data_IF_834702769999
#
_entry.id   IF_834702769999
#
_cell.length_a   1.000
_cell.length_b   1.000
_cell.length_c   1.000
_cell.angle_alpha   90.00
_cell.angle_beta   90.00
_cell.angle_gamma   90.00
#
_symmetry.space_group_name_H-M   'P 1'
#
loop_
_entity.id
_entity.type
_entity.pdbx_description
1 polymer ?
#
# COMPACT_ATOMS: atom_id res chain seq x y z
N UNK A 1 28.86 43.07 27.29
CA UNK A 1 27.60 42.91 26.48
C UNK A 1 27.13 42.40 26.01
N UNK A 2 25.68 41.14 26.30
CA UNK A 2 25.91 40.23 26.18
C UNK A 2 24.72 40.05 24.83
N UNK A 3 24.56 39.60 23.66
CA UNK A 3 23.98 39.71 22.54
C UNK A 3 22.91 38.89 22.97
N UNK A 4 21.21 40.11 23.04
CA UNK A 4 20.26 39.29 23.56
C UNK A 4 19.74 38.67 21.88
N UNK A 5 19.25 37.54 21.91
CA UNK A 5 19.31 36.29 20.81
C UNK A 5 17.84 36.62 20.57
N UNK A 6 17.56 37.08 19.98
CA UNK A 6 15.73 37.84 19.14
C UNK A 6 15.20 36.17 18.50
N UNK A 7 14.28 35.59 19.63
CA UNK A 7 13.68 34.27 18.87
C UNK A 7 12.65 35.25 18.49
N UNK A 8 12.63 35.40 17.00
CA UNK A 8 11.25 35.48 16.14
C UNK A 8 10.34 34.16 15.79
N UNK A 9 9.43 34.35 16.99
CA UNK A 9 8.29 33.06 17.02
C UNK A 9 6.97 33.93 15.73
N UNK A 10 6.27 32.85 14.60
CA UNK A 10 5.36 33.25 13.83
C UNK A 10 4.36 32.63 14.56
N UNK A 11 3.38 33.21 14.70
CA UNK A 11 1.74 32.54 14.98
C UNK A 11 0.75 32.53 13.72
N UNK A 12 0.90 31.47 13.19
CA UNK A 12 0.04 31.41 12.19
C UNK A 12 -1.40 30.73 12.37
N UNK A 13 -2.55 31.63 12.41
CA UNK A 13 -4.09 31.55 13.02
C UNK A 13 -5.08 31.47 11.22
N UNK A 14 -5.01 30.18 10.96
CA UNK A 14 -6.15 29.48 9.74
C UNK A 14 -7.36 29.48 10.65
N UNK A 15 -8.42 30.43 10.12
CA UNK A 15 -9.47 29.94 10.50
C UNK A 15 -10.94 30.23 9.09
N UNK A 16 -11.20 29.17 9.10
CA UNK A 16 -12.59 28.49 7.82
C UNK A 16 -13.27 28.93 8.56
N UNK A 17 -14.26 29.66 8.11
CA UNK A 17 -15.82 30.43 8.21
C UNK A 17 -16.87 29.85 7.49
N UNK A 18 -18.21 29.32 8.36
CA UNK A 18 -19.13 29.18 7.48
C UNK A 18 -19.91 30.22 6.91
N UNK A 19 -20.68 29.62 6.01
CA UNK A 19 -21.82 30.66 5.58
C UNK A 19 -22.54 31.42 6.43
N UNK A 20 -22.73 30.75 7.51
CA UNK A 20 -23.06 31.03 9.08
C UNK A 20 -22.94 32.06 10.08
N UNK A 21 -21.37 32.33 9.71
CA UNK A 21 -20.47 33.04 10.97
C UNK A 21 -19.87 31.88 11.57
N UNK A 22 -20.08 30.94 11.92
CA UNK A 22 -19.66 30.25 13.21
C UNK A 22 -18.05 29.62 12.21
N UNK A 23 -17.16 29.74 13.42
CA UNK A 23 -16.13 29.02 13.12
C UNK A 23 -15.47 27.46 13.50
N UNK A 24 -15.16 27.05 12.32
CA UNK A 24 -15.26 25.14 12.59
C UNK A 24 -14.06 24.61 12.91
N UNK A 25 -13.32 25.26 12.88
CA UNK A 25 -12.25 24.92 13.10
C UNK A 25 -10.77 26.04 12.94
N UNK A 26 -9.88 25.58 14.42
CA UNK A 26 -8.87 26.52 14.53
C UNK A 26 -7.34 25.56 14.90
N UNK A 27 -6.78 25.79 13.66
CA UNK A 27 -5.09 25.55 13.82
C UNK A 27 -3.83 26.50 14.39
N UNK A 28 -3.35 26.19 15.49
CA UNK A 28 -2.60 26.81 15.79
C UNK A 28 -1.40 26.03 15.70
N UNK A 29 -0.18 27.12 15.16
CA UNK A 29 1.19 26.84 14.86
C UNK A 29 1.87 27.54 14.62
N UNK A 30 2.89 27.48 16.50
CA UNK A 30 3.72 27.76 16.40
C UNK A 30 5.36 27.29 16.25
N UNK A 31 5.68 28.03 14.97
CA UNK A 31 7.11 28.03 15.01
C UNK A 31 8.32 28.31 15.16
N UNK A 32 9.04 27.58 16.49
CA UNK A 32 10.46 28.44 16.83
C UNK A 32 11.37 27.56 15.79
N UNK A 33 12.46 28.98 15.56
CA UNK A 33 13.54 28.63 14.57
C UNK A 33 14.61 27.76 15.67
N UNK A 34 13.65 26.42 15.30
CA UNK A 34 15.03 25.26 15.42
C UNK A 34 15.67 25.33 14.62
N UNK A 35 16.83 24.26 14.93
CA UNK A 35 17.76 23.28 13.66
C UNK A 35 17.00 22.94 12.50
N UNK A 36 17.06 22.81 11.08
CA UNK A 36 15.64 22.34 10.55
C UNK A 36 16.40 20.96 10.68
N UNK A 37 15.18 19.69 11.11
CA UNK A 37 15.20 18.26 10.96
C UNK A 37 16.22 18.47 9.78
N UNK A 38 17.07 17.39 9.88
CA UNK A 38 17.86 16.02 8.38
C UNK A 38 16.67 15.71 8.12
N UNK A 39 16.65 15.54 6.16
CA UNK A 39 16.01 14.37 5.71
C UNK A 39 15.83 13.08 7.04
N UNK A 40 14.93 12.97 6.91
CA UNK A 40 14.48 11.38 7.51
C UNK A 40 12.80 10.63 7.33
N UNK A 41 13.30 9.35 7.50
CA UNK A 41 12.06 8.30 7.52
C UNK A 41 11.43 7.72 8.90
N UNK A 42 10.37 7.80 9.19
CA UNK A 42 9.83 7.61 10.03
C UNK A 42 9.59 6.07 9.67
N UNK A 43 9.73 5.23 10.46
CA UNK A 43 9.32 3.84 10.49
C UNK A 43 8.84 3.15 11.91
N UNK A 44 8.13 2.07 11.84
CA UNK A 44 6.88 1.78 12.80
C UNK A 44 7.36 0.18 13.19
N UNK A 45 7.63 0.29 14.55
CA UNK A 45 8.22 -0.80 15.54
C UNK A 45 7.56 -1.95 14.97
N UNK A 46 5.96 -2.09 14.61
CA UNK A 46 5.16 -3.30 14.64
C UNK A 46 5.63 -3.91 13.17
N UNK A 47 6.12 -3.14 12.38
CA UNK A 47 6.24 -3.32 11.07
C UNK A 47 7.77 -3.71 10.98
N UNK A 48 9.00 -3.68 11.71
CA UNK A 48 10.12 -3.86 11.70
C UNK A 48 10.12 -5.57 11.53
N UNK A 49 9.56 -6.40 12.10
CA UNK A 49 9.60 -7.89 11.70
C UNK A 49 9.12 -8.19 9.94
N UNK A 50 8.28 -7.54 9.56
CA UNK A 50 7.92 -7.28 7.81
C UNK A 50 9.49 -7.36 6.83
N UNK A 51 10.19 -5.94 7.44
CA UNK A 51 11.18 -6.02 7.09
C UNK A 51 12.59 -6.87 7.04
N UNK A 52 12.29 -7.68 8.14
CA UNK A 52 13.99 -8.74 8.01
C UNK A 52 13.21 -9.82 7.53
N UNK A 53 11.72 -10.09 7.04
CA UNK A 53 11.24 -11.11 6.32
C UNK A 53 12.09 -10.94 4.76
N UNK A 54 12.19 -9.79 4.31
CA UNK A 54 12.55 -9.47 3.14
C UNK A 54 13.52 -9.43 3.08
N UNK A 55 14.11 -10.59 1.56
CA UNK A 55 15.19 -10.88 1.21
C UNK A 55 15.46 -9.46 0.14
N UNK A 56 15.78 -8.62 0.67
CA UNK A 56 16.44 -6.92 0.14
C UNK A 56 17.49 -6.86 0.42
N UNK A 57 17.97 -6.15 -0.44
CA UNK A 57 19.97 -5.46 0.04
C UNK A 57 19.36 -4.44 0.95
N UNK A 58 19.84 -4.09 2.17
CA UNK A 58 19.60 -2.92 3.04
C UNK A 58 20.38 -1.62 2.57
N UNK A 59 21.54 -1.69 1.59
CA UNK A 59 22.43 -1.02 1.24
C UNK A 59 21.20 0.13 -0.12
N UNK A 60 20.54 -1.13 -0.88
CA UNK A 60 19.93 -0.52 -2.01
C UNK A 60 18.79 -0.04 -1.39
N UNK A 61 18.12 -0.13 -0.61
CA UNK A 61 16.93 -0.02 0.24
C UNK A 61 17.51 1.65 0.45
N UNK A 62 18.07 1.95 1.68
CA UNK A 62 18.99 2.95 2.01
C UNK A 62 19.35 3.89 0.75
N UNK A 63 19.76 3.73 -0.38
CA UNK A 63 20.06 4.17 -1.65
C UNK A 63 18.91 4.93 -1.64
N UNK A 64 18.10 3.82 -2.31
CA UNK A 64 16.45 4.48 -2.92
C UNK A 64 15.32 5.47 -2.08
N UNK A 65 15.97 5.38 -0.58
CA UNK A 65 15.34 6.19 0.52
C UNK A 65 15.97 7.78 0.34
N UNK A 66 17.03 8.00 -0.17
CA UNK A 66 17.68 9.07 -0.62
C UNK A 66 16.79 9.97 -1.74
N UNK A 67 16.05 9.01 -2.70
CA UNK A 67 15.17 9.86 -3.46
C UNK A 67 13.74 10.19 -3.43
N UNK A 68 13.44 9.60 -2.11
CA UNK A 68 12.10 10.02 -1.57
C UNK A 68 11.62 11.34 -1.21
N UNK A 69 10.70 11.83 -2.15
CA UNK A 69 10.13 12.87 -2.07
C UNK A 69 9.13 13.44 -1.01
N UNK A 70 8.42 15.13 -0.70
CA UNK A 70 7.68 14.83 0.76
C UNK A 70 6.54 14.40 -0.15
N UNK A 71 5.94 13.99 -1.09
CA UNK A 71 4.90 13.69 -1.29
C UNK A 71 4.85 11.46 -1.41
N UNK A 72 5.95 11.39 -0.66
CA UNK A 72 6.17 9.54 -0.50
C UNK A 72 6.64 9.24 -1.98
N UNK A 73 7.24 9.38 -3.11
CA UNK A 73 7.23 9.16 -4.12
C UNK A 73 8.96 8.89 -4.13
N UNK A 74 9.08 7.92 -5.11
CA UNK A 74 10.29 7.82 -5.49
C UNK A 74 10.25 8.02 -7.30
N UNK A 75 11.29 8.76 -8.17
CA UNK A 75 11.15 8.75 -9.39
C UNK A 75 12.58 8.39 -9.67
N UNK A 76 12.73 7.65 -10.51
CA UNK A 76 13.87 6.82 -10.71
C UNK A 76 13.68 6.35 -12.32
N UNK A 77 14.53 6.90 -12.88
CA UNK A 77 14.72 6.53 -14.69
C UNK A 77 15.88 6.05 -14.51
N UNK A 78 16.18 5.30 -15.45
CA UNK A 78 18.03 4.34 -16.17
C UNK A 78 18.41 5.12 -15.77
N UNK A 79 19.14 6.38 -15.56
CA UNK A 79 20.17 7.16 -14.92
C UNK A 79 20.68 7.18 -14.04
N UNK A 80 19.52 7.22 -12.64
CA UNK A 80 19.02 6.85 -11.58
C UNK A 80 19.66 5.83 -10.71
N UNK A 81 19.37 4.38 -11.69
CA UNK A 81 19.32 3.43 -11.39
C UNK A 81 20.48 2.86 -11.65
N UNK A 82 21.45 3.59 -12.66
CA UNK A 82 22.92 2.80 -12.59
C UNK A 82 24.07 3.84 -11.83
N UNK A 83 23.18 4.99 -11.27
CA UNK A 83 24.36 5.92 -10.17
C UNK A 83 24.15 5.32 -8.89
N UNK A 84 22.59 4.69 -8.35
CA UNK A 84 22.75 3.51 -7.23
C UNK A 84 23.56 2.61 -7.80
N UNK A 85 23.48 1.84 -8.67
CA UNK A 85 24.32 0.16 -8.87
C UNK A 85 25.80 0.96 -9.09
N UNK A 86 26.05 1.86 -9.82
CA UNK A 86 27.80 2.40 -9.40
C UNK A 86 28.25 2.50 -7.81
N UNK A 87 27.24 3.52 -7.34
CA UNK A 87 27.33 3.73 -5.56
C UNK A 87 27.46 1.71 -4.81
N UNK A 88 26.68 1.34 -5.61
CA UNK A 88 26.99 0.46 -4.05
C UNK A 88 27.68 -1.13 -4.61
N UNK A 89 28.43 -0.66 -6.03
CA UNK A 89 29.18 -1.61 -6.57
C UNK A 89 28.59 -2.82 -7.20
N UNK A 90 27.22 -2.56 -7.95
CA UNK A 90 26.22 -3.68 -8.21
C UNK A 90 25.74 -3.11 -9.35
N UNK A 91 25.63 -4.78 -10.45
CA UNK A 91 24.88 -4.67 -12.06
C UNK A 91 23.69 -3.72 -11.52
N UNK A 92 23.34 -2.79 -12.73
CA UNK A 92 21.72 -2.66 -12.92
C UNK A 92 20.74 -3.36 -12.52
N UNK A 93 21.00 -4.50 -13.53
CA UNK A 93 20.05 -6.10 -12.93
C UNK A 93 19.91 -5.93 -11.31
N UNK A 94 20.47 -6.21 -10.55
CA UNK A 94 20.69 -6.65 -9.03
C UNK A 94 19.44 -5.24 -8.80
N UNK A 95 20.25 -3.90 -9.42
CA UNK A 95 19.30 -2.49 -8.86
C UNK A 95 17.24 -2.82 -9.16
N UNK A 96 17.35 -3.29 -10.59
CA UNK A 96 16.12 -3.66 -11.37
C UNK A 96 15.39 -4.96 -10.87
N UNK A 97 16.47 -6.22 -10.73
CA UNK A 97 15.36 -7.44 -9.45
C UNK A 97 14.99 -6.88 -8.03
N UNK A 98 15.89 -6.31 -7.60
CA UNK A 98 15.72 -5.77 -5.98
C UNK A 98 14.41 -4.64 -6.11
N UNK A 99 14.31 -3.88 -7.01
CA UNK A 99 13.16 -2.86 -7.05
C UNK A 99 11.24 -3.85 -7.50
N UNK A 100 11.87 -4.82 -8.37
CA UNK A 100 10.64 -5.95 -8.16
C UNK A 100 10.21 -6.47 -7.11
N UNK A 101 11.63 -7.10 -6.29
CA UNK A 101 10.67 -7.67 -5.09
C UNK A 101 10.59 -6.55 -4.40
N UNK A 102 10.87 -5.56 -4.12
CA UNK A 102 9.96 -4.24 -3.29
C UNK A 102 8.70 -3.94 -3.59
N UNK A 103 8.56 -4.14 -5.06
CA UNK A 103 7.13 -3.93 -5.60
C UNK A 103 6.13 -5.09 -5.34
N UNK A 104 6.73 -6.21 -5.45
CA UNK A 104 5.87 -7.54 -5.11
C UNK A 104 5.62 -7.57 -3.48
N UNK A 105 6.61 -7.71 -2.76
CA UNK A 105 6.34 -6.97 -1.53
C UNK A 105 5.70 -5.92 -0.91
N UNK A 106 5.18 -4.98 -1.82
CA UNK A 106 4.05 -4.14 -1.47
C UNK A 106 4.79 -3.06 -0.30
N UNK A 107 5.87 -2.80 -0.63
CA UNK A 107 7.24 -2.01 0.34
C UNK A 107 7.02 -0.83 -0.67
N UNK A 108 7.20 -1.04 -1.99
CA UNK A 108 7.18 0.32 -3.02
C UNK A 108 5.91 -0.03 -3.77
N UNK A 109 5.01 0.99 -4.49
CA UNK A 109 3.75 0.46 -5.14
C UNK A 109 4.16 1.22 -6.20
N UNK A 110 3.70 0.63 -7.94
CA UNK A 110 4.31 1.26 -8.41
C UNK A 110 2.97 2.08 -9.46
N UNK A 111 3.16 3.24 -9.74
CA UNK A 111 2.40 4.17 -9.91
C UNK A 111 2.43 4.29 -11.43
N UNK A 112 3.54 4.92 -11.80
CA UNK A 112 3.74 4.57 -13.59
C UNK A 112 5.24 3.95 -13.81
N UNK A 113 5.92 4.26 -14.80
CA UNK A 113 7.23 3.83 -15.58
C UNK A 113 8.06 4.81 -14.88
N UNK A 114 8.25 4.14 -13.75
CA UNK A 114 10.24 4.59 -13.48
C UNK A 114 9.56 5.55 -12.15
N UNK A 115 8.32 5.38 -11.80
CA UNK A 115 7.74 6.03 -10.61
C UNK A 115 6.73 5.11 -9.23
N UNK A 116 7.30 5.38 -8.38
CA UNK A 116 7.05 4.28 -7.39
C UNK A 116 6.83 5.06 -6.38
N UNK A 117 5.34 4.62 -5.45
CA UNK A 117 5.29 5.61 -3.89
C UNK A 117 5.14 4.48 -2.60
N UNK A 118 5.62 4.81 -1.89
CA UNK A 118 6.08 4.32 -0.93
C UNK A 118 4.75 3.56 0.31
N UNK A 119 4.79 2.87 0.81
CA UNK A 119 4.05 2.52 1.21
C UNK A 119 3.96 2.70 3.10
N UNK A 120 3.06 4.01 2.96
CA UNK A 120 3.09 4.75 4.77
C UNK A 120 2.63 3.72 5.58
N UNK A 121 1.66 2.86 5.21
CA UNK A 121 1.50 1.88 6.54
C UNK A 121 3.24 1.23 7.05
N UNK A 122 3.92 1.33 6.05
CA UNK A 122 5.13 0.62 6.48
C UNK A 122 6.31 1.27 6.80
N UNK A 123 6.09 2.54 6.69
CA UNK A 123 7.38 3.65 6.84
C UNK A 123 6.93 5.27 5.69
N UNK A 124 7.70 6.38 6.19
CA UNK A 124 7.51 7.54 5.77
C UNK A 124 8.12 8.48 5.52
N UNK A 125 8.51 9.43 4.61
CA UNK A 125 8.93 10.76 4.70
C UNK A 125 8.43 12.10 5.58
N UNK A 126 9.09 12.59 6.17
CA UNK A 126 8.28 13.99 6.93
C UNK A 126 7.23 13.61 8.14
N UNK A 127 6.53 14.84 8.44
CA UNK A 127 5.94 14.63 9.36
C UNK A 127 4.25 13.37 9.55
N UNK A 128 3.70 13.22 10.70
CA UNK A 128 2.46 12.38 11.09
C UNK A 128 1.61 12.64 9.92
N UNK A 129 1.62 14.32 10.12
CA UNK A 129 0.34 14.87 9.45
C UNK A 129 0.49 14.48 7.69
N UNK A 130 1.91 14.44 6.83
CA UNK A 130 2.24 14.18 5.79
C UNK A 130 1.74 12.27 5.02
N UNK A 131 2.24 11.72 6.06
CA UNK A 131 1.69 10.61 5.96
C UNK A 131 0.58 10.15 6.31
N UNK A 132 -0.33 10.87 7.29
CA UNK A 132 -1.48 10.06 7.44
C UNK A 132 -2.40 10.96 5.79
N UNK A 133 -1.77 11.92 5.30
CA UNK A 133 -2.94 12.43 4.01
C UNK A 133 -1.95 11.81 3.21
N UNK A 134 -1.17 10.92 3.10
CA UNK A 134 -0.67 10.52 1.73
C UNK A 134 -1.38 8.48 2.19
N UNK A 135 -1.91 8.03 3.43
CA UNK A 135 -2.41 7.31 3.72
C UNK A 135 -3.93 7.07 3.56
N UNK A 136 -4.52 7.97 3.60
CA UNK A 136 -5.80 8.27 2.88
C UNK A 136 -6.32 8.27 1.11
N UNK A 137 -4.50 8.52 0.39
CA UNK A 137 -5.00 8.99 -0.74
C UNK A 137 -4.09 7.41 -1.23
N UNK A 138 -4.08 6.60 -0.55
CA UNK A 138 -3.73 5.18 -0.75
C UNK A 138 -4.29 4.23 -0.62
N UNK A 139 -5.11 3.97 -1.57
CA UNK A 139 -6.14 3.00 -1.85
C UNK A 139 -5.83 1.30 -1.72
N UNK A 140 -5.48 1.21 -0.40
CA UNK A 140 -4.85 -0.05 0.16
C UNK A 140 -5.51 -0.66 0.99
N UNK A 141 -5.84 -2.39 0.65
CA UNK A 141 -6.68 -2.91 1.66
C UNK A 141 -5.50 -3.59 3.02
N UNK A 142 -4.94 -2.70 4.09
CA UNK A 142 -4.76 -3.08 4.97
C UNK A 142 -5.26 -4.45 6.04
N UNK A 143 -4.81 -5.25 5.96
CA UNK A 143 -5.58 -6.67 6.83
C UNK A 143 -4.52 -6.99 7.90
N UNK A 144 -5.12 -7.48 9.07
CA UNK A 144 -4.72 -8.04 10.20
C UNK A 144 -4.65 -9.50 10.08
N UNK A 145 -3.44 -10.10 10.57
CA UNK A 145 -3.42 -11.99 10.85
C UNK A 145 -2.86 -11.85 12.48
N UNK A 146 -3.27 -12.43 13.13
CA UNK A 146 -2.96 -13.03 14.34
C UNK A 146 -1.83 -13.49 14.10
N UNK A 147 -1.41 -14.34 12.70
CA UNK A 147 -0.71 -15.59 12.45
C UNK A 147 1.06 -15.10 11.69
N UNK A 148 -0.11 -13.95 10.98
CA UNK A 148 1.30 -13.23 9.46
C UNK A 148 2.09 -11.89 9.80
N UNK A 149 0.94 -11.13 10.66
CA UNK A 149 1.16 -9.84 11.02
C UNK A 149 0.07 -9.13 10.27
N UNK A 150 0.57 -7.82 9.80
CA UNK A 150 0.22 -6.65 8.78
C UNK A 150 -0.18 -7.33 7.05
N UNK A 151 -1.27 -7.63 6.72
CA UNK A 151 -1.08 -8.07 5.36
C UNK A 151 -1.70 -7.01 4.68
N UNK A 152 -1.00 -6.53 3.00
CA UNK A 152 -1.30 -5.46 2.60
C UNK A 152 -1.69 -6.10 1.16
N UNK A 153 -3.06 -5.54 0.51
CA UNK A 153 -3.37 -6.16 -0.90
C UNK A 153 -3.55 -4.54 -1.41
N UNK A 154 -3.54 -4.50 -2.23
CA UNK A 154 -3.26 -3.42 -3.19
C UNK A 154 -5.43 -4.11 -3.73
N UNK A 155 -6.47 -2.73 -3.94
CA UNK A 155 -7.60 -3.04 -3.71
C UNK A 155 -7.91 -3.30 -5.42
N UNK A 156 -7.46 -3.25 -6.33
CA UNK A 156 -7.19 -3.62 -8.03
C UNK A 156 -6.64 -5.15 -7.87
N UNK A 157 -6.06 -5.30 -7.04
CA UNK A 157 -5.41 -7.11 -7.44
C UNK A 157 -6.36 -7.91 -6.44
N UNK A 158 -6.85 -7.57 -5.22
CA UNK A 158 -8.19 -7.97 -4.84
C UNK A 158 -8.80 -8.77 -5.81
N UNK A 159 -9.49 -7.42 -6.12
CA UNK A 159 -10.64 -7.36 -7.23
C UNK A 159 -9.99 -8.32 -8.70
N UNK A 160 -9.25 -8.28 -9.24
CA UNK A 160 -8.25 -9.40 -9.91
C UNK A 160 -8.68 -10.69 -10.10
N UNK A 161 -8.08 -10.88 -8.38
CA UNK A 161 -8.85 -12.04 -7.75
C UNK A 161 -10.03 -13.17 -7.34
N UNK A 162 -10.93 -12.17 -7.47
CA UNK A 162 -12.39 -12.17 -6.94
C UNK A 162 -12.67 -12.32 -8.20
N UNK A 163 -12.39 -11.83 -9.55
CA UNK A 163 -13.14 -11.80 -10.94
C UNK A 163 -12.44 -13.20 -11.38
N UNK A 164 -11.17 -13.34 -10.79
CA UNK A 164 -10.73 -14.96 -11.61
C UNK A 164 -11.34 -16.14 -10.71
N UNK A 165 -11.74 -15.98 -9.53
CA UNK A 165 -12.63 -16.92 -8.43
C UNK A 165 -14.30 -16.96 -9.41
N UNK A 166 -14.47 -15.88 -9.82
CA UNK A 166 -15.69 -15.85 -9.98
C UNK A 166 -15.64 -16.52 -11.67
N UNK A 167 -15.11 -16.05 -12.20
CA UNK A 167 -14.84 -16.63 -13.71
C UNK A 167 -14.73 -18.10 -13.56
N UNK A 168 -13.79 -19.08 -12.96
CA UNK A 168 -13.58 -20.43 -12.71
C UNK A 168 -14.75 -21.10 -12.02
N UNK A 169 -15.70 -20.44 -11.30
CA UNK A 169 -16.62 -21.17 -10.54
C UNK A 169 -17.94 -21.18 -11.79
N UNK A 170 -17.60 -20.21 -12.88
CA UNK A 170 -18.87 -19.83 -13.58
C UNK A 170 -18.76 -20.98 -14.47
N UNK A 171 -17.19 -21.52 -15.05
CA UNK A 171 -16.50 -21.95 -16.11
C UNK A 171 -17.05 -23.93 -15.61
N UNK A 172 -16.99 -23.97 -14.23
CA UNK A 172 -16.70 -25.48 -13.76
C UNK A 172 -18.81 -25.83 -14.05
N UNK A 173 -19.47 -25.01 -13.30
CA UNK A 173 -20.68 -24.63 -13.45
C UNK A 173 -21.24 -24.99 -14.63
N UNK A 174 -20.49 -24.44 -15.80
CA UNK A 174 -21.25 -24.64 -17.48
C UNK A 174 -20.76 -26.03 -17.45
N UNK A 175 -19.22 -26.26 -17.41
CA UNK A 175 -19.05 -27.93 -17.74
C UNK A 175 -19.88 -28.91 -17.21
N UNK A 176 -20.20 -28.89 -15.84
CA UNK A 176 -21.15 -29.89 -14.96
C UNK A 176 -22.32 -29.98 -16.24
N UNK A 177 -22.85 -28.57 -16.26
CA UNK A 177 -24.04 -28.42 -16.55
C UNK A 177 -24.50 -29.02 -18.37
N UNK A 178 -22.85 -29.06 -18.96
CA UNK A 178 -22.90 -29.69 -20.55
C UNK A 178 -23.00 -31.20 -20.16
N UNK A 179 -21.97 -31.96 -19.12
CA UNK A 179 -21.57 -33.07 -19.12
C UNK A 179 -22.76 -34.16 -18.76
N UNK A 180 -23.68 -33.34 -18.14
CA UNK A 180 -24.63 -34.18 -17.71
C UNK A 180 -25.70 -33.91 -18.83
N UNK A 181 -26.08 -35.24 -20.03
CA UNK A 181 -27.07 -34.78 -20.45
C UNK A 181 -28.92 -34.57 -20.32
N UNK A 182 -29.75 -33.88 -20.83
CA UNK A 182 -30.74 -33.21 -20.15
C UNK A 182 -31.59 -34.37 -19.53
N UNK A 183 -31.09 -35.60 -20.34
CA UNK A 183 -32.03 -36.84 -20.18
C UNK A 183 -31.23 -37.53 -19.01
N UNK A 184 -30.24 -37.84 -18.69
CA UNK A 184 -29.88 -38.20 -17.33
C UNK A 184 -30.27 -36.96 -16.50
N UNK A 185 -30.03 -35.74 -16.08
CA UNK A 185 -30.89 -35.10 -15.03
C UNK A 185 -32.72 -34.94 -14.79
N UNK A 186 -33.11 -35.33 -16.06
CA UNK A 186 -34.72 -35.94 -15.92
C UNK A 186 -35.06 -37.29 -15.28
N UNK A 187 -33.92 -38.61 -15.03
CA UNK A 187 -33.64 -39.70 -14.76
C UNK A 187 -33.61 -39.68 -13.58
N UNK A 188 -32.47 -38.52 -12.58
CA UNK A 188 -32.03 -38.09 -11.58
C UNK A 188 -33.17 -37.68 -11.00
N UNK A 189 -33.92 -36.82 -11.57
CA UNK A 189 -35.09 -36.09 -10.76
C UNK A 189 -36.29 -36.73 -10.44
N UNK A 190 -36.39 -37.30 -11.31
CA UNK A 190 -37.71 -38.66 -11.50
C UNK A 190 -37.71 -39.84 -10.62
N UNK A 191 -36.10 -39.91 -9.98
CA UNK A 191 -35.83 -40.85 -9.10
C UNK A 191 -35.89 -40.46 -7.63
N UNK A 192 -35.41 -38.93 -7.47
CA UNK A 192 -35.54 -38.42 -6.07
C UNK A 192 -36.93 -38.12 -6.19
N UNK A 193 -37.48 -37.79 -6.70
CA UNK A 193 -39.84 -37.80 -6.61
C UNK A 193 -40.08 -38.92 -6.33
N UNK A 194 -39.65 -40.05 -7.08
CA UNK A 194 -40.22 -41.23 -6.54
C UNK A 194 -39.75 -42.10 -4.82
N UNK A 195 -38.69 -41.67 -4.98
CA UNK A 195 -37.92 -42.15 -3.19
C UNK A 195 -38.94 -41.34 -2.49
N UNK A 196 -39.38 -39.77 -2.82
CA UNK A 196 -39.70 -38.47 -1.45
C UNK A 196 -41.55 -39.12 -1.94
N UNK A 197 -42.06 -39.70 -2.37
CA UNK A 197 -43.23 -40.12 -2.71
C UNK A 197 -43.09 -41.21 -1.36
N UNK A 198 -42.36 -42.15 -1.58
CA UNK A 198 -41.96 -43.26 -1.14
C UNK A 198 -41.92 -43.14 0.69
N UNK A 199 -41.48 -42.28 1.02
CA UNK A 199 -41.11 -41.45 2.18
C UNK A 199 -42.18 -41.25 2.99
N UNK A 200 -42.99 -40.76 2.36
CA UNK A 200 -44.53 -40.16 2.70
C UNK A 200 -45.73 -40.87 2.60
N UNK A 201 -45.57 -42.06 2.50
CA UNK A 201 -46.98 -42.73 2.37
C UNK A 201 -46.53 -44.14 3.46
#
# INVERSE_FOLDING_TARGET
>A
MEKMKRTLAYLETNTTINELGETVEREQIAQFKAEVEPSYIKLYIEDIAYFYKLDISSDLMYALLKYVNYEQEIIINKAIKERIAKELDKSLSFVNNNLTKLVNNEVLIRVNTGVYTLNTYLFGKGSWKDIMKHRKSLKLNVFYSAAMGRQIKKEEDERRELERIRNHSNGTEKKVQNDISKEELSKIVNEIELNLNRISA
#
